data_IF_121959590162
#
_entry.id   IF_121959590162
#
_cell.length_a   1.000
_cell.length_b   1.000
_cell.length_c   1.000
_cell.angle_alpha   90.00
_cell.angle_beta   90.00
_cell.angle_gamma   90.00
#
_symmetry.space_group_name_H-M   'P 1'
#
loop_
_entity.id
_entity.type
_entity.pdbx_description
1 polymer ?
#
# COMPACT_ATOMS: atom_id res chain seq x y z
N UNK A 1 -11.01 2.12 11.46
CA UNK A 1 -10.75 3.05 10.42
C UNK A 1 -10.21 1.73 9.26
N UNK A 2 -8.48 1.48 9.71
CA UNK A 2 -7.76 0.93 8.80
C UNK A 2 -7.61 -0.68 8.00
N UNK A 3 -9.09 -1.14 8.52
CA UNK A 3 -9.59 -2.47 7.65
C UNK A 3 -9.91 -2.21 6.68
N UNK A 4 -10.92 -0.58 6.56
CA UNK A 4 -11.80 0.12 5.63
C UNK A 4 -11.00 0.35 4.42
N UNK A 5 -9.68 1.52 5.02
CA UNK A 5 -8.56 1.49 4.12
C UNK A 5 -7.92 0.99 3.26
N UNK A 6 -7.66 0.06 3.96
CA UNK A 6 -6.97 -1.49 3.38
C UNK A 6 -7.85 -2.24 2.25
N UNK A 7 -9.13 -2.55 2.70
CA UNK A 7 -9.99 -2.93 2.19
C UNK A 7 -10.06 -1.80 0.26
N UNK A 8 -10.14 -0.85 0.39
CA UNK A 8 -9.94 0.31 -0.41
C UNK A 8 -8.64 0.64 -1.40
N UNK A 9 -7.95 -0.04 -0.55
CA UNK A 9 -6.04 0.05 -1.12
C UNK A 9 -5.92 -1.37 -2.14
N UNK A 10 -6.82 -2.58 -1.52
CA UNK A 10 -6.87 -3.74 -2.63
C UNK A 10 -7.86 -3.51 -3.61
N UNK A 11 -9.36 -3.24 -3.47
CA UNK A 11 -9.79 -3.15 -4.51
C UNK A 11 -9.38 -1.54 -5.82
N UNK A 12 -8.34 -0.62 -5.20
CA UNK A 12 -8.09 -0.37 -6.30
C UNK A 12 -7.61 -0.38 -7.45
N UNK A 13 -6.73 -1.67 -7.34
CA UNK A 13 -6.08 -1.72 -9.26
C UNK A 13 -7.00 -3.02 -9.96
N UNK A 14 -8.47 -3.06 -8.78
CA UNK A 14 -9.48 -4.40 -9.45
C UNK A 14 -10.36 -3.81 -9.35
N UNK A 15 -10.77 -2.71 -9.51
CA UNK A 15 -12.37 -1.34 -9.27
C UNK A 15 -12.90 -2.15 -10.47
N UNK A 16 -12.37 -1.63 -11.56
CA UNK A 16 -12.62 -1.68 -12.72
C UNK A 16 -13.09 -3.37 -13.75
N UNK A 17 -12.22 -4.68 -13.22
CA UNK A 17 -12.12 -5.26 -13.66
C UNK A 17 -12.49 -6.94 -12.70
N UNK A 18 -13.38 -6.75 -11.78
CA UNK A 18 -13.84 -8.05 -11.19
C UNK A 18 -15.28 -7.74 -10.20
N UNK A 19 -15.63 -8.83 -10.44
CA UNK A 19 -17.37 -8.75 -9.61
C UNK A 19 -17.65 -8.13 -8.25
N UNK A 20 -18.61 -8.31 -8.44
CA UNK A 20 -19.25 -7.72 -6.55
C UNK A 20 -19.05 -8.68 -5.57
N UNK A 21 -18.70 -10.33 -5.94
CA UNK A 21 -18.47 -10.88 -4.91
C UNK A 21 -17.11 -11.51 -4.84
N UNK A 22 -16.19 -11.37 -5.90
CA UNK A 22 -14.96 -11.55 -5.26
C UNK A 22 -14.43 -10.24 -4.56
N UNK A 23 -15.03 -8.84 -5.10
CA UNK A 23 -14.82 -7.36 -4.42
C UNK A 23 -14.71 -7.82 -2.86
N UNK A 24 -15.92 -8.15 -2.18
CA UNK A 24 -16.16 -8.70 -0.57
C UNK A 24 -15.01 -9.69 0.08
N UNK A 25 -14.69 -10.48 -1.26
CA UNK A 25 -13.38 -11.30 -0.89
C UNK A 25 -11.97 -10.96 -0.80
N UNK A 26 -11.63 -10.28 -1.50
CA UNK A 26 -10.72 -9.16 -1.39
C UNK A 26 -10.71 -8.53 -0.60
N UNK A 27 -11.44 -7.80 0.17
CA UNK A 27 -12.06 -6.71 1.22
C UNK A 27 -11.59 -7.16 2.25
N UNK A 28 -11.86 -8.67 2.64
CA UNK A 28 -11.90 -9.33 4.01
C UNK A 28 -10.30 -9.85 3.84
N UNK A 29 -10.11 -10.45 3.02
CA UNK A 29 -8.18 -10.92 3.05
C UNK A 29 -7.30 -9.45 3.07
N UNK A 30 -7.66 -8.43 2.52
CA UNK A 30 -7.13 -7.26 2.80
C UNK A 30 -7.09 -6.95 4.75
N UNK A 31 -8.49 -6.95 4.74
CA UNK A 31 -8.33 -6.34 6.34
C UNK A 31 -7.61 -7.64 7.01
N UNK A 32 -7.34 -9.04 7.10
CA UNK A 32 -6.61 -9.96 7.49
C UNK A 32 -5.42 -10.06 7.55
N UNK A 33 -4.94 -9.64 5.93
CA UNK A 33 -3.95 -9.41 5.50
C UNK A 33 -3.02 -8.55 5.97
N UNK A 34 -3.13 -7.46 5.76
CA UNK A 34 -2.57 -6.10 6.65
C UNK A 34 -2.89 -5.82 8.30
N UNK A 35 -3.72 -6.60 8.97
CA UNK A 35 -3.65 -6.28 10.44
C UNK A 35 -2.45 -7.45 10.91
N UNK A 36 -1.82 -8.24 10.14
CA UNK A 36 -0.64 -9.14 10.23
C UNK A 36 0.64 -8.62 10.30
N UNK A 37 0.72 -7.52 8.45
CA UNK A 37 2.04 -6.68 8.94
C UNK A 37 1.68 -5.76 9.18
N UNK A 38 0.60 -5.03 9.91
CA UNK A 38 1.31 -3.99 10.71
C UNK A 38 0.93 -4.51 12.38
N UNK A 39 0.45 -5.14 12.47
CA UNK A 39 1.01 -5.98 14.05
C UNK A 39 2.54 -6.76 14.42
N UNK A 40 2.20 -8.03 13.25
CA UNK A 40 3.36 -9.11 13.70
C UNK A 40 4.38 -8.72 12.56
N UNK A 41 4.96 -8.42 11.32
CA UNK A 41 5.60 -8.35 10.68
C UNK A 41 6.01 -6.87 11.21
N UNK A 42 5.72 -5.97 11.35
CA UNK A 42 6.22 -4.43 12.18
C UNK A 42 7.01 -4.59 12.92
N UNK A 43 6.52 -5.04 14.12
CA UNK A 43 7.34 -6.04 15.13
C UNK A 43 8.25 -6.75 15.67
N UNK A 44 8.50 -7.71 14.54
CA UNK A 44 8.94 -8.46 13.64
C UNK A 44 10.96 -7.99 13.41
N UNK A 45 10.13 -7.14 12.47
CA UNK A 45 11.44 -6.73 11.50
C UNK A 45 12.14 -4.94 12.16
N UNK A 46 11.33 -4.68 13.84
CA UNK A 46 11.43 -3.04 14.18
C UNK A 46 11.67 -2.01 13.39
N UNK A 47 10.63 -1.71 12.09
CA UNK A 47 10.55 -0.64 11.38
C UNK A 47 9.63 0.26 11.78
N UNK A 48 10.01 1.53 12.05
CA UNK A 48 9.26 2.48 12.59
C UNK A 48 8.10 3.20 11.82
N UNK A 49 7.34 2.78 11.21
CA UNK A 49 6.35 2.96 9.97
C UNK A 49 5.02 4.23 11.12
N UNK A 50 5.23 5.12 10.69
CA UNK A 50 4.52 5.53 12.73
C UNK A 50 2.52 5.99 12.02
N UNK A 51 2.54 5.59 10.52
CA UNK A 51 1.01 5.46 10.49
C UNK A 51 0.62 3.53 9.41
N UNK A 52 1.75 3.48 9.63
CA UNK A 52 1.17 2.11 8.97
C UNK A 52 1.38 2.25 7.02
N UNK A 53 1.77 2.64 6.78
CA UNK A 53 1.42 3.19 5.35
C UNK A 53 2.38 1.90 4.87
N UNK A 54 2.94 1.26 5.28
CA UNK A 54 3.46 -0.03 4.34
C UNK A 54 2.93 -1.39 4.28
N UNK A 55 2.23 -1.49 5.79
CA UNK A 55 1.43 -2.59 6.05
C UNK A 55 -0.01 -2.53 5.74
N UNK A 56 -0.47 -0.97 5.45
CA UNK A 56 -2.00 -0.93 4.79
C UNK A 56 -1.71 -0.69 2.85
N UNK A 57 -1.03 0.18 2.85
CA UNK A 57 -0.37 0.88 1.22
C UNK A 57 0.10 -0.39 0.34
N UNK A 58 1.22 -1.10 0.77
CA UNK A 58 2.31 -1.56 0.10
C UNK A 58 1.76 -2.92 0.14
N UNK A 59 1.61 -3.27 1.45
CA UNK A 59 1.10 -4.84 1.58
C UNK A 59 -0.33 -5.14 1.25
N UNK A 60 -1.47 -3.91 1.28
CA UNK A 60 -2.50 -4.31 0.47
C UNK A 60 -2.54 -3.59 -0.85
N UNK A 61 -1.90 -3.13 -1.53
CA UNK A 61 -2.02 -3.16 -2.88
C UNK A 61 -1.03 -3.96 -3.67
N UNK A 62 -0.44 -5.21 -2.75
CA UNK A 62 0.10 -6.00 -3.59
C UNK A 62 -0.83 -7.18 -3.60
N UNK A 63 -1.22 -7.45 -2.62
CA UNK A 63 -2.68 -7.84 -2.53
C UNK A 63 -3.50 -7.94 -3.56
N UNK A 64 -3.97 -6.76 -3.77
CA UNK A 64 -5.20 -6.35 -4.47
C UNK A 64 -4.33 -6.72 -5.73
N UNK A 65 -3.23 -5.97 -6.42
CA UNK A 65 -2.80 -6.41 -7.87
C UNK A 65 -1.86 -7.56 -8.19
N UNK A 66 -2.42 -8.36 -7.21
CA UNK A 66 -2.06 -10.32 -7.51
C UNK A 66 -3.53 -10.67 -7.78
N UNK A 67 -4.35 -10.48 -7.03
CA UNK A 67 -5.61 -10.81 -7.01
C UNK A 67 -6.79 -9.98 -7.95
N UNK A 68 -6.07 -8.77 -8.45
CA UNK A 68 -6.52 -8.60 -9.86
C UNK A 68 -6.05 -9.35 -10.78
N UNK A 69 -5.07 -10.19 -10.76
CA UNK A 69 -4.72 -10.97 -12.00
C UNK A 69 -5.74 -12.38 -12.04
N UNK A 70 -5.96 -12.82 -10.56
CA UNK A 70 -6.89 -14.08 -10.42
C UNK A 70 -8.31 -13.53 -10.73
N UNK A 71 -8.98 -12.72 -10.42
CA UNK A 71 -10.84 -12.39 -10.64
C UNK A 71 -11.05 -11.43 -11.48
N UNK A 72 -9.93 -10.58 -12.64
CA UNK A 72 -10.32 -10.05 -13.51
C UNK A 72 -11.18 -11.00 -14.50
N UNK A 73 -12.08 -10.39 -15.27
CA UNK A 73 -13.45 -10.95 -15.92
C UNK A 73 -13.65 -10.16 -17.16
N UNK A 74 -14.05 -10.14 -18.11
CA UNK A 74 -14.30 -9.82 -19.48
C UNK A 74 -15.63 -9.76 -19.36
N UNK A 75 -16.79 -10.39 -18.40
CA UNK A 75 -17.73 -9.72 -18.32
C UNK A 75 -17.51 -8.49 -17.56
N UNK A 76 -17.22 -8.13 -16.36
CA UNK A 76 -17.09 -6.31 -15.81
C UNK A 76 -16.30 -5.43 -16.93
N UNK A 77 -15.33 -5.70 -18.01
CA UNK A 77 -14.40 -5.07 -18.66
C UNK A 77 -14.25 -6.27 -19.99
N UNK A 78 -15.08 -6.13 -21.10
CA UNK A 78 -13.91 -6.78 -22.34
C UNK A 78 -13.22 -5.84 -22.93
N UNK A 79 -11.56 -5.51 -22.23
CA UNK A 79 -10.91 -5.15 -23.14
C UNK A 79 -9.97 -5.96 -24.10
N UNK A 80 -10.23 -7.24 -24.01
CA UNK A 80 -9.37 -8.07 -24.72
C UNK A 80 -10.39 -9.19 -25.91
N UNK A 81 -11.75 -8.21 -26.25
CA UNK A 81 -12.46 -8.90 -27.49
C UNK A 81 -12.94 -10.01 -27.22
N UNK A 82 -13.54 -10.77 -26.12
CA UNK A 82 -14.21 -11.53 -25.55
C UNK A 82 -13.41 -12.52 -25.35
N UNK A 83 -11.89 -12.66 -25.31
CA UNK A 83 -10.89 -13.69 -24.20
C UNK A 83 -11.12 -13.26 -22.89
N UNK A 84 -11.14 -14.56 -22.32
CA UNK A 84 -10.67 -14.57 -21.05
C UNK A 84 -9.12 -14.11 -20.27
N UNK A 85 -9.58 -13.18 -19.38
CA UNK A 85 -9.17 -11.86 -18.61
C UNK A 85 -7.89 -12.19 -17.71
N UNK A 86 -8.36 -13.08 -16.01
CA UNK A 86 -8.19 -13.99 -15.08
C UNK A 86 -7.89 -15.14 -14.94
N UNK A 87 -7.09 -15.49 -13.52
CA UNK A 87 -6.91 -16.78 -13.88
C UNK A 87 -8.19 -17.42 -13.59
N UNK A 88 -8.91 -17.16 -13.11
CA UNK A 88 -10.75 -17.75 -12.96
C UNK A 88 -11.34 -18.38 -14.18
N UNK A 89 -10.96 -17.45 -15.43
CA UNK A 89 -11.61 -17.44 -16.89
C UNK A 89 -10.51 -18.61 -17.53
N UNK A 90 -9.51 -18.70 -17.06
CA UNK A 90 -8.43 -19.65 -17.55
C UNK A 90 -7.65 -19.02 -18.53
N UNK A 91 -7.19 -17.64 -18.10
CA UNK A 91 -6.29 -16.96 -18.34
C UNK A 91 -4.78 -16.95 -17.39
N UNK A 92 -3.40 -16.37 -18.03
CA UNK A 92 -2.60 -16.48 -17.04
C UNK A 92 -1.24 -15.34 -16.98
N UNK A 93 -1.90 -14.75 -18.48
CA UNK A 93 -1.05 -13.33 -18.80
C UNK A 93 -1.23 -12.12 -17.86
N UNK A 94 -2.71 -11.93 -16.96
CA UNK A 94 -2.32 -10.70 -16.45
C UNK A 94 -2.01 -11.00 -15.21
N UNK A 95 -1.86 -12.21 -14.71
CA UNK A 95 -1.69 -12.76 -13.41
C UNK A 95 -0.21 -12.49 -13.30
N UNK A 96 0.31 -12.60 -14.20
CA UNK A 96 2.05 -12.87 -14.82
C UNK A 96 2.40 -11.51 -14.83
N UNK A 97 1.74 -10.69 -15.41
CA UNK A 97 1.69 -9.33 -15.73
C UNK A 97 1.75 -8.31 -14.55
N UNK A 98 0.67 -8.33 -13.53
CA UNK A 98 0.51 -7.63 -12.16
C UNK A 98 1.49 -8.54 -11.57
N UNK A 99 2.09 -9.64 -10.98
CA UNK A 99 3.11 -9.73 -10.38
C UNK A 99 4.83 -9.49 -10.78
N UNK A 100 4.83 -8.86 -12.06
CA UNK A 100 5.69 -8.45 -12.78
C UNK A 100 5.81 -7.06 -12.82
N UNK A 101 4.45 -6.64 -12.54
CA UNK A 101 4.63 -4.91 -12.46
C UNK A 101 4.65 -4.70 -11.07
N UNK A 102 4.32 -5.72 -9.99
CA UNK A 102 4.69 -5.62 -7.95
C UNK A 102 5.96 -5.16 -8.53
N UNK A 103 6.86 -6.45 -8.44
CA UNK A 103 8.47 -6.18 -7.98
C UNK A 103 9.01 -5.19 -9.21
N UNK A 104 8.61 -4.71 -10.40
CA UNK A 104 8.88 -3.53 -10.95
C UNK A 104 8.85 -2.14 -10.32
N UNK A 105 7.47 -2.07 -9.96
CA UNK A 105 7.04 -0.91 -8.60
C UNK A 105 7.75 -0.55 -7.33
N UNK A 106 8.02 -2.03 -6.67
CA UNK A 106 8.42 -2.25 -5.52
C UNK A 106 10.12 -1.63 -5.66
N UNK A 107 10.57 -1.69 -6.95
CA UNK A 107 12.52 -2.07 -6.54
C UNK A 107 12.36 -0.66 -7.22
N UNK A 108 11.75 0.13 -8.34
CA UNK A 108 11.47 1.40 -8.58
C UNK A 108 11.74 2.31 -7.08
N UNK A 109 10.32 1.95 -6.40
CA UNK A 109 9.84 2.91 -5.15
C UNK A 109 10.72 2.44 -4.35
N UNK A 110 11.58 1.43 -3.72
CA UNK A 110 12.71 1.49 -2.67
C UNK A 110 13.54 2.24 -3.39
N UNK A 111 14.49 1.53 -4.42
CA UNK A 111 15.48 2.30 -4.79
C UNK A 111 15.64 4.16 -5.29
N UNK A 112 14.73 4.72 -6.25
CA UNK A 112 14.55 5.75 -6.28
C UNK A 112 14.06 6.78 -4.48
N UNK A 113 13.57 6.00 -3.97
CA UNK A 113 12.80 6.60 -2.61
C UNK A 113 14.09 7.06 -1.69
N UNK A 114 15.25 5.56 -1.87
CA UNK A 114 16.40 5.42 -0.67
C UNK A 114 17.22 6.33 -1.44
N UNK A 115 17.42 6.65 -2.53
CA UNK A 115 18.55 7.48 -3.29
C UNK A 115 18.15 9.12 -2.71
N UNK A 116 17.12 9.80 -3.40
CA UNK A 116 16.36 10.68 -2.68
C UNK A 116 16.46 11.43 -1.33
N UNK A 117 16.18 10.20 -0.15
CA UNK A 117 16.12 10.25 0.96
C UNK A 117 17.83 10.63 1.31
N UNK A 118 18.50 9.84 0.95
CA UNK A 118 20.12 10.14 0.84
C UNK A 118 21.13 11.12 0.60
N UNK A 119 20.25 11.60 -0.63
CA UNK A 119 20.44 12.57 -1.20
C UNK A 119 20.33 14.07 -0.37
N UNK A 120 19.08 14.19 0.13
CA UNK A 120 18.56 15.20 0.90
C UNK A 120 19.13 15.15 2.55
N UNK A 121 19.34 13.87 2.91
CA UNK A 121 19.36 14.26 4.35
C UNK A 121 21.20 14.35 4.37
N UNK A 122 22.01 14.21 3.07
CA UNK A 122 23.27 14.63 3.09
C UNK A 122 23.23 16.04 2.84
N UNK A 123 22.51 16.94 2.30
CA UNK A 123 22.51 18.45 1.89
C UNK A 123 21.75 18.90 3.36
N UNK A 124 20.91 18.60 4.04
CA UNK A 124 20.13 19.39 4.71
C UNK A 124 19.78 18.99 6.18
N UNK A 125 19.87 17.34 6.18
CA UNK A 125 19.40 16.57 7.08
C UNK A 125 17.79 16.49 7.33
N UNK A 126 17.39 15.07 6.89
CA UNK A 126 16.18 15.03 6.89
C UNK A 126 14.92 14.98 8.40
N UNK A 127 15.73 14.39 9.26
CA UNK A 127 15.22 14.46 11.00
C UNK A 127 15.34 15.29 11.60
N UNK A 128 14.49 16.37 12.60
CA UNK A 128 14.57 17.58 13.62
C UNK A 128 15.57 16.63 14.78
N UNK A 129 16.73 17.30 15.42
CA UNK A 129 17.32 16.62 16.73
C UNK A 129 16.74 16.14 17.73
N UNK A 130 17.41 15.72 18.13
CA UNK A 130 16.29 14.69 19.48
C UNK A 130 15.47 15.70 20.60
N UNK A 131 16.60 16.94 20.76
CA UNK A 131 15.78 17.91 21.70
C UNK A 131 14.38 18.67 20.85
N UNK A 132 14.66 18.58 19.39
CA UNK A 132 13.48 19.20 18.91
C UNK A 132 12.35 18.46 18.85
N UNK A 133 12.73 16.96 18.56
CA UNK A 133 11.31 15.70 18.76
C UNK A 133 11.05 15.82 20.09
N UNK A 134 11.99 15.87 20.84
CA UNK A 134 11.47 16.01 22.69
C UNK A 134 10.19 17.20 23.02
N UNK A 135 10.49 18.16 22.50
CA UNK A 135 9.89 19.25 23.04
C UNK A 135 8.14 19.58 22.00
N UNK A 136 8.79 18.61 20.35
CA UNK A 136 7.27 18.64 20.05
C UNK A 136 7.64 19.43 18.27
N UNK A 137 7.03 19.03 17.57
CA UNK A 137 7.18 19.76 16.13
C UNK A 137 6.50 20.83 16.29
N UNK A 138 5.39 21.10 16.82
CA UNK A 138 4.37 21.94 17.06
C UNK A 138 4.80 23.48 17.38
N UNK A 139 5.38 23.43 18.48
CA UNK A 139 6.59 24.51 19.01
C UNK A 139 7.54 24.47 18.30
N UNK A 140 8.67 23.72 17.56
CA UNK A 140 9.99 23.61 17.48
C UNK A 140 10.24 24.02 16.05
N UNK A 141 8.61 23.74 14.98
CA UNK A 141 8.58 23.94 13.63
C UNK A 141 7.92 25.15 13.51
N UNK A 142 6.53 25.58 14.31
CA UNK A 142 5.55 26.26 13.76
C UNK A 142 5.55 27.41 15.00
N UNK A 143 6.00 27.22 16.08
CA UNK A 143 6.32 28.40 17.33
C UNK A 143 4.53 28.21 17.93
N UNK A 144 3.91 26.91 17.79
CA UNK A 144 2.49 27.19 17.96
C UNK A 144 1.83 25.63 19.42
N UNK A 145 0.96 25.85 20.01
CA UNK A 145 1.02 24.61 20.74
C UNK A 145 -0.95 24.11 20.31
N UNK A 146 -0.52 22.60 19.78
CA UNK A 146 -2.00 22.09 19.06
C UNK A 146 -2.68 22.43 20.08
N UNK A 147 -2.88 22.19 21.13
CA UNK A 147 -4.40 22.71 22.17
C UNK A 147 -3.34 23.40 23.24
N UNK A 148 -4.22 24.75 23.77
CA UNK A 148 -4.51 25.40 25.05
C UNK A 148 -5.44 24.41 25.35
N UNK A 149 -4.83 24.29 26.82
CA UNK A 149 -5.86 23.46 27.65
C UNK A 149 -5.90 25.16 28.77
N UNK A 150 -6.87 25.77 28.94
CA UNK A 150 -7.24 26.87 29.97
C UNK A 150 -7.84 26.09 31.08
#
# INVERSE_FOLDING_TARGET
ASGAVAGLVCITPAAGFVNPMPALIMGAAAGVVCYFACGAVKSSFGYDDSLDAFGVHAVGGTLGAVLTGVFATRACWDIDNGRPLGLIEGETRILIGQVVAVVVTWVFALVATFIILKVLDAIMGLRVSQEDEVQGLDLTQHGEEGYIFV
#
